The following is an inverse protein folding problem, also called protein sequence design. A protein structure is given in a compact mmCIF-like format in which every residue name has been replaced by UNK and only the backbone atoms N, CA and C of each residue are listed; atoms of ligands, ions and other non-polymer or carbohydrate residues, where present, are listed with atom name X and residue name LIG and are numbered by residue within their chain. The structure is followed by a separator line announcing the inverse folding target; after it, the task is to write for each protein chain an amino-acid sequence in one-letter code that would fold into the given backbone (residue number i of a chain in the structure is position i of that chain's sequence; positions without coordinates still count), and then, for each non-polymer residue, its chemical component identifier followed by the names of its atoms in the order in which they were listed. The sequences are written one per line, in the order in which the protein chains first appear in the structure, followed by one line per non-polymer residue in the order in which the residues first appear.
data_IF_140360281652
#
_entry.id   IF_140360281652
#
_cell.length_a   1.000
_cell.length_b   1.000
_cell.length_c   1.000
_cell.angle_alpha   90.00
_cell.angle_beta   90.00
_cell.angle_gamma   90.00
#
_symmetry.space_group_name_H-M   'P 1'
#
loop_
_entity.id
_entity.type
_entity.pdbx_description
1 polymer ?
#
# COMPACT_ATOMS: atom_id res chain seq x y z
N UNK A 1 -8.95 -13.10 -16.17
CA UNK A 1 -8.58 -13.87 -16.90
C UNK A 1 -9.51 -13.49 -18.67
N UNK A 2 -8.84 -14.36 -19.43
CA UNK A 2 -9.99 -13.93 -20.62
C UNK A 2 -11.48 -14.78 -21.00
N UNK A 3 -12.23 -14.92 -21.39
CA UNK A 3 -13.32 -16.05 -21.35
C UNK A 3 -12.78 -16.58 -22.96
N UNK A 4 -13.20 -17.84 -22.49
CA UNK A 4 -12.92 -18.64 -23.51
C UNK A 4 -13.78 -19.84 -24.19
N UNK A 5 -14.82 -19.70 -23.72
CA UNK A 5 -16.34 -19.74 -24.11
C UNK A 5 -17.37 -19.47 -23.78
N UNK A 6 -18.55 -19.02 -24.63
CA UNK A 6 -19.59 -18.41 -24.43
C UNK A 6 -20.23 -18.36 -22.94
N UNK A 7 -20.38 -19.63 -21.84
CA UNK A 7 -20.54 -19.78 -20.56
C UNK A 7 -19.81 -18.47 -20.19
N UNK A 8 -18.43 -18.27 -20.14
CA UNK A 8 -17.26 -17.36 -19.77
C UNK A 8 -17.84 -15.84 -19.89
N UNK A 9 -18.22 -16.04 -21.29
CA UNK A 9 -18.31 -14.77 -21.67
C UNK A 9 -20.03 -14.22 -20.65
N UNK A 10 -21.03 -14.97 -20.88
CA UNK A 10 -22.28 -14.66 -20.30
C UNK A 10 -21.61 -14.38 -18.51
N UNK A 11 -20.76 -15.07 -17.91
CA UNK A 11 -20.50 -14.82 -16.83
C UNK A 11 -20.07 -13.53 -16.70
N UNK A 12 -19.12 -12.60 -17.04
CA UNK A 12 -18.44 -11.91 -17.36
C UNK A 12 -19.49 -10.80 -17.55
N UNK A 13 -20.57 -10.82 -18.54
CA UNK A 13 -21.50 -9.75 -19.01
C UNK A 13 -22.75 -9.87 -17.32
N UNK A 14 -22.56 -11.21 -16.67
CA UNK A 14 -23.34 -10.80 -15.20
C UNK A 14 -22.65 -10.17 -14.58
N UNK A 15 -21.35 -10.23 -14.31
CA UNK A 15 -20.40 -9.41 -13.41
C UNK A 15 -20.54 -7.98 -13.85
N UNK A 16 -20.66 -7.29 -15.07
CA UNK A 16 -20.68 -6.11 -15.02
C UNK A 16 -22.24 -5.42 -15.69
N UNK A 17 -23.37 -6.29 -15.06
CA UNK A 17 -24.39 -6.07 -14.59
C UNK A 17 -24.66 -4.50 -13.89
N UNK A 18 -25.10 -3.61 -14.78
CA UNK A 18 -25.56 -2.68 -13.64
C UNK A 18 -27.29 -2.58 -13.01
N UNK A 19 -27.39 -2.70 -12.18
CA UNK A 19 -28.55 -2.67 -11.32
C UNK A 19 -28.69 -3.89 -10.49
N UNK A 20 -27.79 -4.96 -10.17
CA UNK A 20 -27.64 -5.73 -9.53
C UNK A 20 -26.76 -5.86 -8.21
N UNK A 21 -26.85 -6.21 -7.26
CA UNK A 21 -26.20 -6.54 -6.17
C UNK A 21 -25.00 -6.87 -6.35
N UNK A 22 -23.75 -7.23 -5.71
CA UNK A 22 -22.62 -8.43 -5.60
C UNK A 22 -23.09 -9.71 -5.09
N UNK A 23 -24.09 -9.55 -4.00
CA UNK A 23 -25.30 -11.05 -3.44
C UNK A 23 -25.63 -11.85 -5.10
N UNK A 24 -26.73 -10.86 -5.28
CA UNK A 24 -27.41 -11.23 -6.65
C UNK A 24 -26.31 -11.46 -8.04
N UNK A 25 -25.69 -10.74 -8.47
CA UNK A 25 -24.42 -11.39 -9.31
C UNK A 25 -23.84 -12.58 -8.79
N UNK A 26 -23.11 -12.69 -7.79
CA UNK A 26 -22.57 -14.07 -6.99
C UNK A 26 -23.94 -15.56 -7.60
N UNK A 27 -24.51 -15.02 -6.84
CA UNK A 27 -26.33 -15.81 -7.42
C UNK A 27 -25.88 -16.32 -9.05
N UNK A 28 -26.13 -15.33 -9.40
CA UNK A 28 -26.44 -15.09 -10.99
C UNK A 28 -25.09 -16.24 -11.24
N UNK A 29 -23.50 -15.74 -11.67
CA UNK A 29 -23.00 -16.62 -12.08
C UNK A 29 -23.16 -17.60 -11.21
N UNK A 30 -23.02 -18.30 -10.34
CA UNK A 30 -23.12 -19.87 -9.57
C UNK A 30 -24.30 -20.63 -10.25
N UNK A 31 -25.18 -19.51 -10.92
CA UNK A 31 -26.34 -20.53 -11.04
C UNK A 31 -25.78 -21.07 -12.47
N UNK A 32 -25.53 -19.73 -13.93
CA UNK A 32 -25.08 -20.03 -14.86
C UNK A 32 -23.49 -20.57 -15.71
N UNK A 33 -22.86 -20.82 -14.70
CA UNK A 33 -21.51 -21.18 -14.38
C UNK A 33 -21.78 -23.00 -14.91
N UNK A 34 -22.87 -23.53 -14.66
CA UNK A 34 -22.85 -25.09 -14.81
C UNK A 34 -24.31 -25.21 -15.46
N UNK A 35 -24.54 -25.26 -16.33
CA UNK A 35 -26.31 -25.38 -16.96
C UNK A 35 -26.41 -26.55 -16.93
N UNK A 36 -25.39 -27.58 -17.01
CA UNK A 36 -25.74 -28.80 -16.76
C UNK A 36 -26.50 -29.20 -15.85
N UNK A 37 -26.10 -29.00 -14.47
CA UNK A 37 -26.93 -29.60 -13.04
C UNK A 37 -28.09 -30.51 -12.98
N UNK A 38 -29.38 -30.10 -14.11
CA UNK A 38 -30.20 -30.22 -13.43
C UNK A 38 -30.77 -31.10 -14.87
N UNK A 39 -30.24 -31.00 -16.11
CA UNK A 39 -31.09 -31.40 -17.30
C UNK A 39 -30.72 -33.14 -17.60
N UNK A 40 -31.58 -33.77 -17.73
CA UNK A 40 -31.70 -35.28 -17.89
C UNK A 40 -31.42 -35.16 -19.65
N UNK A 41 -29.92 -35.19 -20.33
CA UNK A 41 -30.10 -35.87 -21.68
C UNK A 41 -30.73 -37.20 -21.89
N UNK A 42 -31.67 -36.93 -22.74
CA UNK A 42 -32.76 -38.13 -23.37
C UNK A 42 -31.20 -38.21 -24.50
N UNK A 43 -30.80 -39.76 -23.95
CA UNK A 43 -29.91 -40.43 -24.53
C UNK A 43 -30.24 -41.07 -25.88
N UNK A 44 -30.27 -40.32 -27.02
CA UNK A 44 -31.12 -41.15 -28.58
C UNK A 44 -30.59 -39.93 -29.49
N UNK A 45 -30.73 -38.89 -29.31
CA UNK A 45 -30.67 -37.51 -30.65
C UNK A 45 -29.24 -37.28 -30.98
N UNK A 46 -29.00 -37.49 -32.24
CA UNK A 46 -27.61 -36.95 -32.41
C UNK A 46 -27.73 -35.08 -32.02
N UNK A 47 -26.57 -34.58 -31.02
CA UNK A 47 -26.85 -33.51 -30.57
C UNK A 47 -26.84 -32.09 -31.48
N UNK A 48 -27.91 -31.38 -32.05
CA UNK A 48 -27.56 -30.43 -32.86
C UNK A 48 -27.15 -29.12 -31.93
N UNK A 49 -26.64 -29.16 -30.78
CA UNK A 49 -26.37 -28.02 -29.90
C UNK A 49 -25.75 -29.28 -28.71
N UNK A 50 -24.56 -29.27 -28.44
CA UNK A 50 -24.02 -29.53 -27.10
C UNK A 50 -23.91 -28.14 -26.40
N UNK A 51 -24.12 -28.57 -25.03
CA UNK A 51 -24.45 -27.82 -24.01
C UNK A 51 -23.56 -26.72 -24.38
N UNK A 52 -23.54 -25.66 -23.68
CA UNK A 52 -22.23 -24.72 -23.85
C UNK A 52 -21.60 -25.34 -22.85
N UNK A 53 -20.02 -25.35 -23.10
CA UNK A 53 -19.07 -25.88 -21.95
C UNK A 53 -19.11 -25.10 -20.80
N UNK A 54 -19.48 -26.10 -19.89
CA UNK A 54 -18.81 -25.50 -18.26
C UNK A 54 -18.01 -24.23 -18.52
N UNK A 55 -18.30 -23.03 -17.50
CA UNK A 55 -16.97 -22.24 -16.74
C UNK A 55 -16.31 -23.34 -16.21
N UNK A 56 -15.30 -23.04 -16.63
CA UNK A 56 -13.53 -23.32 -15.53
C UNK A 56 -13.86 -22.99 -14.45
N UNK A 57 -13.81 -23.85 -13.59
CA UNK A 57 -13.80 -23.61 -11.83
C UNK A 57 -13.02 -22.10 -12.00
N UNK A 58 -11.64 -22.27 -11.89
CA UNK A 58 -10.69 -20.33 -11.24
C UNK A 58 -11.27 -20.10 -12.45
N UNK A 59 -11.98 -19.90 -13.47
CA UNK A 59 -13.00 -18.41 -14.03
C UNK A 59 -13.84 -17.80 -13.50
N UNK A 60 -14.77 -18.86 -12.49
CA UNK A 60 -15.63 -18.26 -11.75
C UNK A 60 -15.09 -18.17 -10.60
N UNK A 61 -14.34 -18.70 -9.89
CA UNK A 61 -13.61 -18.35 -8.62
C UNK A 61 -13.19 -16.81 -9.00
N UNK A 62 -12.31 -16.48 -9.67
CA UNK A 62 -11.94 -15.44 -10.14
C UNK A 62 -12.89 -13.83 -10.27
N UNK A 63 -13.95 -14.51 -10.92
CA UNK A 63 -14.69 -13.87 -11.50
C UNK A 63 -15.52 -13.35 -10.08
N UNK A 64 -15.91 -13.90 -9.33
CA UNK A 64 -16.80 -14.13 -7.97
C UNK A 64 -15.47 -13.48 -6.94
N UNK A 65 -14.53 -13.45 -7.10
CA UNK A 65 -13.78 -12.65 -5.86
C UNK A 65 -13.68 -11.12 -6.54
N UNK A 66 -13.38 -10.66 -7.90
CA UNK A 66 -13.04 -9.85 -8.36
C UNK A 66 -14.89 -8.54 -7.97
N UNK A 67 -15.85 -9.58 -7.98
CA UNK A 67 -17.28 -8.91 -7.05
C UNK A 67 -17.11 -8.04 -5.72
N UNK A 68 -16.13 -8.40 -4.83
CA UNK A 68 -16.12 -8.18 -3.68
C UNK A 68 -14.73 -6.87 -3.79
N UNK A 69 -15.13 -5.52 -3.39
CA UNK A 69 -13.79 -4.87 -2.95
C UNK A 69 -12.56 -4.93 -2.29
N UNK A 70 -11.41 -5.37 -2.58
CA UNK A 70 -10.20 -5.21 -2.06
C UNK A 70 -9.63 -4.07 -1.53
N UNK A 71 -9.19 -4.45 -0.37
CA UNK A 71 -8.54 -2.90 0.43
C UNK A 71 -7.68 -3.20 0.49
N UNK A 72 -6.55 -2.24 0.39
CA UNK A 72 -4.87 -2.06 0.26
C UNK A 72 -4.65 -1.30 1.15
N UNK A 73 -3.56 -1.39 2.11
CA UNK A 73 -2.58 -0.61 2.85
C UNK A 73 -1.25 -0.16 1.99
N UNK A 74 -0.84 0.68 1.57
CA UNK A 74 0.33 0.76 0.87
C UNK A 74 1.72 1.54 1.95
N UNK A 75 2.19 1.09 2.58
CA UNK A 75 3.27 2.13 3.30
C UNK A 75 4.43 2.75 2.46
N UNK A 76 4.69 3.83 2.98
CA UNK A 76 5.67 4.46 1.95
C UNK A 76 7.19 5.04 3.14
N UNK A 77 8.32 4.23 2.50
CA UNK A 77 9.48 5.15 2.84
C UNK A 77 10.60 6.34 2.09
N UNK A 78 10.40 7.75 2.44
CA UNK A 78 11.42 8.57 1.66
C UNK A 78 12.98 8.73 2.14
N UNK A 79 13.96 7.97 1.36
CA UNK A 79 14.90 8.61 1.71
C UNK A 79 15.64 9.72 1.71
N UNK A 80 16.25 10.08 3.26
CA UNK A 80 16.80 11.71 2.97
C UNK A 80 17.57 12.03 1.56
N UNK A 81 17.36 13.01 1.01
CA UNK A 81 17.54 13.50 -0.74
C UNK A 81 16.54 13.38 -1.54
N UNK A 82 15.54 12.56 -1.39
CA UNK A 82 14.32 12.48 -2.18
C UNK A 82 13.57 13.86 -2.86
N UNK A 83 13.54 14.13 -3.81
CA UNK A 83 13.40 14.89 -4.64
C UNK A 83 11.40 15.39 -4.45
N UNK A 84 11.30 16.94 -3.53
CA UNK A 84 9.82 17.02 -3.43
C UNK A 84 9.03 17.92 -4.87
N UNK A 85 7.75 17.54 -4.65
CA UNK A 85 7.24 18.41 -5.58
C UNK A 85 6.01 18.93 -4.93
N UNK A 86 5.41 20.18 -5.60
CA UNK A 86 4.20 20.71 -5.81
C UNK A 86 3.34 20.12 -5.78
N UNK A 87 1.66 20.48 -5.07
CA UNK A 87 0.50 20.27 -4.98
C UNK A 87 -0.02 19.42 -6.11
N UNK A 88 0.79 20.42 -7.35
CA UNK A 88 0.35 19.40 -8.61
C UNK A 88 0.99 18.75 -9.47
N UNK A 89 2.24 18.25 -8.38
CA UNK A 89 3.17 16.98 -9.09
C UNK A 89 4.57 17.99 -10.10
N UNK A 90 4.29 18.83 -9.75
CA UNK A 90 5.79 19.84 -10.30
C UNK A 90 6.86 19.88 -9.57
N UNK A 91 8.04 19.29 -9.61
CA UNK A 91 9.48 19.57 -9.42
C UNK A 91 9.03 20.73 -8.39
N UNK A 92 9.48 20.90 -7.10
CA UNK A 92 9.46 22.21 -6.34
C UNK A 92 10.91 22.48 -6.13
N UNK A 93 11.19 23.97 -6.46
CA UNK A 93 12.58 24.10 -6.74
C UNK A 93 12.84 25.57 -5.52
N UNK A 94 13.78 25.79 -4.72
CA UNK A 94 14.40 26.88 -4.39
C UNK A 94 13.75 28.49 -5.22
N UNK A 95 13.36 29.17 -4.40
CA UNK A 95 12.66 30.47 -5.24
C UNK A 95 14.01 31.83 -5.31
N UNK A 96 15.04 31.14 -4.97
CA UNK A 96 16.14 31.78 -5.01
C UNK A 96 17.16 31.17 -5.56
N UNK A 97 17.85 30.07 -5.19
CA UNK A 97 18.78 28.87 -5.97
C UNK A 97 18.37 28.64 -7.37
N UNK A 98 17.17 28.40 -7.47
CA UNK A 98 16.45 27.47 -8.68
C UNK A 98 16.93 25.76 -8.35
N UNK A 99 17.19 25.45 -7.26
CA UNK A 99 17.82 24.26 -7.15
C UNK A 99 16.53 23.33 -6.56
N UNK A 100 16.40 22.11 -6.95
CA UNK A 100 15.76 21.22 -6.23
C UNK A 100 15.28 20.96 -5.10
N UNK A 101 14.38 21.05 -4.63
CA UNK A 101 14.24 20.88 -3.04
C UNK A 101 14.20 19.30 -2.90
N UNK A 102 14.44 19.02 -1.38
CA UNK A 102 14.49 17.54 -1.56
C UNK A 102 14.22 17.37 -0.09
N UNK A 103 14.10 16.46 0.36
CA UNK A 103 13.65 15.87 2.06
C UNK A 103 14.72 16.05 2.44
N UNK A 104 15.01 16.16 3.89
CA UNK A 104 16.10 16.38 4.46
C UNK A 104 16.48 15.37 5.50
N UNK A 105 15.37 14.76 6.14
CA UNK A 105 15.62 13.28 6.85
C UNK A 105 14.81 12.38 6.37
N UNK A 106 14.32 12.65 5.35
CA UNK A 106 12.96 11.45 4.44
C UNK A 106 11.91 11.68 5.11
N UNK A 107 10.75 10.84 4.58
CA UNK A 107 9.67 10.79 5.18
C UNK A 107 9.03 9.61 5.33
N UNK A 108 7.98 9.34 6.10
CA UNK A 108 7.15 8.13 6.36
C UNK A 108 5.51 8.27 6.51
N UNK A 109 5.33 7.35 5.48
CA UNK A 109 3.79 7.56 5.50
C UNK A 109 2.71 6.25 5.11
N UNK A 110 1.67 6.64 4.56
CA UNK A 110 0.39 5.83 4.40
C UNK A 110 -0.57 6.14 3.07
N UNK A 111 -0.64 5.22 2.40
CA UNK A 111 -2.09 5.35 1.48
C UNK A 111 -2.64 4.63 1.15
N UNK A 112 -3.77 4.09 1.24
CA UNK A 112 -5.20 3.54 1.28
C UNK A 112 -6.15 2.98 0.48
N UNK A 113 -6.56 2.17 -0.45
CA UNK A 113 -6.51 2.03 -1.73
C UNK A 113 -8.04 1.10 -1.47
N UNK A 114 -8.89 0.95 -2.46
CA UNK A 114 -10.30 0.35 -2.52
C UNK A 114 -10.20 -0.10 -4.37
N UNK A 115 -9.55 -1.28 -4.45
CA UNK A 115 -9.71 -1.75 -6.04
C UNK A 115 -11.28 -2.81 -5.85
N UNK A 116 -11.21 -2.03 -6.99
CA UNK A 116 -13.24 -2.45 -7.39
C UNK A 116 -13.05 -2.33 -8.64
N UNK A 117 -14.27 -2.51 -9.48
CA UNK A 117 -14.75 -2.07 -11.14
C UNK A 117 -15.07 -0.70 -10.99
N UNK A 118 -15.39 0.04 -9.52
CA UNK A 118 -15.22 1.32 -9.64
C UNK A 118 -14.10 1.91 -9.49
N UNK A 119 -13.48 3.16 -10.47
CA UNK A 119 -12.23 4.30 -10.05
C UNK A 119 -12.58 5.17 -8.93
N UNK A 120 -11.79 4.56 -7.71
CA UNK A 120 -11.48 5.34 -6.80
C UNK A 120 -10.54 5.83 -6.59
N UNK A 121 -10.46 6.89 -5.86
CA UNK A 121 -8.75 7.56 -6.30
C UNK A 121 -8.34 7.22 -4.27
N UNK A 122 -7.34 6.71 -4.76
CA UNK A 122 -6.99 6.69 -2.97
C UNK A 122 -6.84 7.38 -2.29
N UNK A 123 -6.57 7.27 -0.98
CA UNK A 123 -6.51 8.60 0.30
C UNK A 123 -5.12 7.54 0.51
N UNK A 124 -4.00 9.53 0.77
CA UNK A 124 -3.03 9.05 1.24
C UNK A 124 -3.31 10.06 2.54
N UNK A 125 -2.26 9.79 3.85
CA UNK A 125 -2.39 10.42 4.91
C UNK A 125 -0.54 10.33 5.30
N UNK A 126 0.18 11.23 5.83
CA UNK A 126 1.21 11.76 6.17
C UNK A 126 1.25 13.01 6.97
N UNK A 127 2.36 12.71 7.98
CA UNK A 127 1.67 13.97 8.87
C UNK A 127 3.34 14.83 8.93
N UNK A 128 3.62 15.99 8.67
CA UNK A 128 4.63 17.14 8.62
C UNK A 128 4.53 18.18 9.56
N UNK A 129 5.38 19.37 9.86
CA UNK A 129 5.44 20.17 10.35
C UNK A 129 5.12 21.33 9.17
N UNK A 130 3.97 22.37 9.71
CA UNK A 130 3.05 23.56 9.00
C UNK A 130 4.60 24.43 8.73
N UNK A 131 5.58 24.71 9.48
CA UNK A 131 6.89 25.45 9.10
C UNK A 131 8.15 24.24 9.19
N UNK A 132 9.01 24.57 8.16
CA UNK A 132 9.78 23.43 8.54
C UNK A 132 11.03 24.09 9.74
N UNK A 133 10.96 22.47 9.92
CA UNK A 133 11.61 22.83 11.37
C UNK A 133 11.51 21.33 12.13
N UNK A 134 11.99 21.33 13.32
CA UNK A 134 12.45 20.05 14.14
C UNK A 134 11.10 19.99 15.02
N UNK A 135 10.14 20.83 15.54
CA UNK A 135 9.22 21.34 16.59
C UNK A 135 8.83 22.43 16.14
N UNK A 136 7.08 22.04 16.17
CA UNK A 136 5.88 23.20 15.94
C UNK A 136 4.93 22.30 16.05
N UNK A 137 3.69 23.59 14.86
CA UNK A 137 2.61 23.02 14.83
C UNK A 137 2.81 21.97 13.66
N UNK A 138 2.23 20.65 13.61
CA UNK A 138 2.05 20.21 12.46
C UNK A 138 0.61 20.22 11.43
N UNK A 139 1.19 19.35 10.75
CA UNK A 139 -0.22 18.77 9.61
C UNK A 139 -0.48 18.08 9.16
N UNK A 140 -1.54 17.15 9.26
CA UNK A 140 -1.88 15.91 8.27
C UNK A 140 -1.84 16.41 6.45
N UNK A 141 -1.33 15.57 5.86
CA UNK A 141 -1.92 16.02 4.29
C UNK A 141 -1.99 14.63 4.06
N UNK A 142 -2.72 14.88 2.72
CA UNK A 142 -3.21 14.00 1.79
C UNK A 142 -2.62 13.68 0.46
N UNK A 143 -1.18 14.88 0.74
CA UNK A 143 -0.18 14.94 -0.68
C UNK A 143 0.61 14.31 -0.86
N UNK A 144 1.25 14.05 0.31
CA UNK A 144 2.67 13.17 0.23
C UNK A 144 2.80 12.00 -1.09
N UNK A 145 1.61 11.34 -1.37
CA UNK A 145 1.97 10.60 -2.72
C UNK A 145 2.38 11.16 -4.08
N UNK A 146 1.83 12.68 -3.68
CA UNK A 146 2.51 13.79 -5.24
C UNK A 146 3.63 14.27 -4.90
N UNK A 147 3.72 14.78 -3.40
CA UNK A 147 5.00 15.41 -2.85
C UNK A 147 6.49 14.79 -2.98
N UNK A 148 6.28 13.28 -3.06
CA UNK A 148 7.32 12.63 -2.42
C UNK A 148 7.82 12.16 -4.42
N UNK A 149 8.34 12.55 -4.84
CA UNK A 149 9.48 11.62 -6.10
C UNK A 149 9.42 10.43 -5.91
N UNK A 150 9.42 9.22 -6.46
CA UNK A 150 9.97 7.80 -6.34
C UNK A 150 10.75 7.99 -4.71
N UNK A 151 9.64 7.88 -3.92
CA UNK A 151 10.07 6.70 -2.64
C UNK A 151 11.15 5.97 -2.87
N UNK A 152 12.02 5.53 -1.82
CA UNK A 152 12.97 4.80 -1.99
C UNK A 152 12.61 3.32 -1.15
N UNK A 153 11.61 2.99 -0.69
CA UNK A 153 11.00 2.26 -0.64
C UNK A 153 8.75 2.06 0.12
N UNK A 154 8.57 1.13 -0.53
CA UNK A 154 7.30 0.82 -0.25
C UNK A 154 6.55 -0.46 -0.06
N UNK A 155 6.02 -0.99 0.55
CA UNK A 155 5.22 -2.09 0.56
C UNK A 155 3.90 -1.85 0.76
N UNK A 156 3.24 -2.69 -0.22
CA UNK A 156 1.79 -2.78 -0.10
C UNK A 156 1.45 -3.71 0.15
N UNK A 157 0.10 -3.99 1.07
CA UNK A 157 -0.65 -5.32 2.14
C UNK A 157 -1.98 -5.27 1.65
N UNK A 158 -2.28 -6.33 1.13
CA UNK A 158 -4.13 -6.44 1.21
C UNK A 158 -4.55 -6.65 2.85
N UNK A 159 -5.11 -5.69 2.93
CA UNK A 159 -6.04 -5.71 4.77
C UNK A 159 -7.55 -6.12 3.94
N UNK A 160 -7.86 -6.56 5.58
CA UNK A 160 -9.54 -6.59 6.05
C UNK A 160 -10.51 -5.08 5.44
N UNK A 161 -11.28 -5.08 5.68
CA UNK A 161 -12.44 -4.08 5.01
C UNK A 161 -12.36 -3.00 6.58
N UNK A 162 -12.56 -4.06 8.13
CA UNK A 162 -12.40 -3.06 9.14
C UNK A 162 -10.96 -2.31 9.60
N UNK A 163 -10.00 -3.29 8.78
CA UNK A 163 -8.49 -2.33 8.91
C UNK A 163 -8.30 -1.09 7.76
N UNK A 164 -8.85 -1.45 7.02
CA UNK A 164 -9.01 0.15 5.71
C UNK A 164 -9.81 0.69 6.44
N UNK A 165 -10.99 0.61 7.28
CA UNK A 165 -11.94 1.92 7.86
C UNK A 165 -11.10 2.35 9.06
N UNK A 166 -10.88 1.68 9.86
CA UNK A 166 -9.82 1.97 10.61
C UNK A 166 -8.60 2.68 10.52
N UNK A 167 -7.94 2.61 9.40
CA UNK A 167 -6.68 3.43 8.84
C UNK A 167 -7.21 4.84 8.19
N UNK A 168 -8.98 4.98 7.63
CA UNK A 168 -9.57 5.44 6.90
C UNK A 168 -10.21 7.13 8.13
N UNK A 169 -10.04 5.95 9.10
CA UNK A 169 -10.96 6.76 10.39
C UNK A 169 -9.72 7.78 11.10
N UNK A 170 -8.90 7.01 11.25
CA UNK A 170 -7.55 7.25 12.07
C UNK A 170 -6.93 8.75 11.10
N UNK A 171 -6.08 8.57 9.72
CA UNK A 171 -6.34 9.69 8.86
C UNK A 171 -7.37 11.02 8.68
N UNK A 172 -8.46 10.68 8.71
CA UNK A 172 -9.35 11.51 8.43
C UNK A 172 -9.67 12.59 9.50
N UNK A 173 -9.73 12.08 10.80
CA UNK A 173 -9.55 12.53 12.06
C UNK A 173 -8.64 13.44 11.94
N UNK A 174 -7.50 12.59 11.77
CA UNK A 174 -6.47 14.29 11.96
C UNK A 174 -6.14 15.20 11.04
N UNK A 175 -6.33 14.82 9.56
CA UNK A 175 -6.51 15.84 8.74
C UNK A 175 -7.13 16.48 8.90
N UNK A 176 -8.61 16.62 9.73
CA UNK A 176 -9.77 17.20 10.22
C UNK A 176 -9.48 17.96 11.17
N UNK A 177 -7.68 18.17 11.68
CA UNK A 177 -7.21 18.82 13.07
C UNK A 177 -7.83 18.56 13.82
N UNK A 178 -8.43 17.14 14.13
CA UNK A 178 -8.49 16.86 15.83
C UNK A 178 -7.33 15.96 16.29
N UNK A 179 -7.27 16.51 17.62
CA UNK A 179 -6.13 15.59 17.97
C UNK A 179 -6.83 14.05 18.85
N UNK A 180 -7.98 13.87 18.66
CA UNK A 180 -8.50 12.41 19.38
C UNK A 180 -7.77 11.05 19.02
N UNK A 181 -6.76 10.74 18.31
CA UNK A 181 -6.32 9.53 17.99
C UNK A 181 -4.24 9.89 17.83
N UNK A 182 -4.36 11.48 17.45
CA UNK A 182 -2.56 11.78 17.18
C UNK A 182 -2.62 12.97 17.69
N UNK A 183 -1.38 13.47 18.47
CA UNK A 183 -1.34 15.42 18.61
C UNK A 183 -0.66 16.07 17.45
N UNK A 184 -1.12 16.85 17.30
CA UNK A 184 -0.62 17.68 16.25
C UNK A 184 0.21 18.50 16.56
N UNK A 185 1.08 18.45 17.47
CA UNK A 185 2.14 19.22 17.76
C UNK A 185 2.88 18.44 17.10
N UNK A 186 3.96 18.97 16.14
CA UNK A 186 5.49 17.99 15.81
C UNK A 186 6.05 17.91 16.88
N UNK A 187 6.55 17.05 16.72
CA UNK A 187 8.19 16.88 17.09
C UNK A 187 8.95 15.65 16.65
N UNK A 188 10.51 15.87 15.87
CA UNK A 188 10.94 15.06 15.25
C UNK A 188 11.30 13.85 15.78
N UNK A 189 11.87 13.78 17.25
CA UNK A 189 11.71 12.99 17.96
C UNK A 189 10.98 11.85 18.80
N UNK A 190 10.03 12.62 18.83
CA UNK A 190 8.41 11.67 19.26
C UNK A 190 7.31 11.91 19.29
N UNK A 191 7.52 12.67 18.25
CA UNK A 191 5.91 13.06 17.58
C UNK A 191 5.89 13.68 16.11
N UNK A 192 6.40 12.51 15.17
CA UNK A 192 6.78 12.65 13.83
C UNK A 192 5.93 11.87 12.78
N UNK A 193 6.39 12.23 11.22
CA UNK A 193 5.64 11.27 10.41
C UNK A 193 5.81 9.61 10.87
N UNK A 194 6.67 9.02 11.26
CA UNK A 194 7.16 7.47 11.57
C UNK A 194 5.95 7.51 13.11
N UNK A 195 5.85 8.07 13.62
CA UNK A 195 4.92 7.72 14.95
C UNK A 195 3.36 8.13 14.43
N UNK A 196 2.70 9.29 13.62
CA UNK A 196 2.07 8.97 12.97
C UNK A 196 1.85 7.85 12.43
N UNK A 197 2.66 7.07 11.46
CA UNK A 197 2.41 6.03 10.42
C UNK A 197 2.02 4.50 11.21
N UNK A 198 3.09 4.74 11.95
CA UNK A 198 2.67 3.15 13.36
C UNK A 198 1.66 3.34 13.96
N UNK A 199 1.26 4.81 14.76
CA UNK A 199 -0.12 4.98 15.61
C UNK A 199 -1.35 4.76 14.51
N UNK A 200 -1.42 5.07 13.33
CA UNK A 200 -2.59 4.81 12.06
C UNK A 200 -2.51 3.59 11.96
N UNK A 201 -0.93 2.15 11.91
CA UNK A 201 -0.90 0.98 11.72
C UNK A 201 -1.66 0.03 12.78
N UNK A 202 -1.18 0.60 14.10
CA UNK A 202 -1.86 -0.04 14.90
C UNK A 202 -3.30 0.17 15.38
N UNK A 203 -3.61 1.11 15.29
CA UNK A 203 -5.16 1.80 15.43
C UNK A 203 -5.72 0.62 14.78
N UNK A 204 -5.39 -0.09 13.22
CA UNK A 204 -5.90 -0.80 12.49
C UNK A 204 -5.14 -2.77 12.42
N UNK A 205 -4.54 -2.65 13.69
CA UNK A 205 -4.00 -4.15 14.34
C UNK A 205 -3.13 -4.54 13.23
N UNK A 206 -2.23 -3.65 12.57
CA UNK A 206 -1.04 -4.07 11.64
C UNK A 206 0.21 -3.75 12.51
N UNK A 207 0.69 -4.96 13.01
CA UNK A 207 1.83 -4.56 14.36
C UNK A 207 2.70 -5.48 13.58
N UNK A 208 3.68 -5.33 13.41
CA UNK A 208 5.00 -5.90 13.12
C UNK A 208 5.28 -7.21 14.09
N UNK A 209 5.81 -8.41 13.52
CA UNK A 209 6.62 -9.37 14.03
C UNK A 209 7.08 -9.58 15.26
N UNK A 210 8.10 -8.73 15.10
CA UNK A 210 9.39 -8.60 16.28
C UNK A 210 8.76 -7.86 17.77
N UNK A 211 7.42 -7.00 17.53
CA UNK A 211 7.12 -6.33 18.52
C UNK A 211 6.27 -7.30 19.00
N UNK A 212 5.32 -8.00 18.27
CA UNK A 212 4.17 -9.00 18.73
C UNK A 212 4.86 -10.28 20.00
N UNK A 213 6.00 -10.58 19.25
CA UNK A 213 7.08 -11.88 19.91
C UNK A 213 7.91 -11.15 21.38
N UNK A 214 7.88 -9.50 21.24
CA UNK A 214 8.38 -8.88 22.56
C UNK A 214 6.88 -8.69 23.24
N UNK A 215 6.06 -8.79 22.93
CA UNK A 215 4.73 -8.13 23.64
C UNK A 215 4.66 -6.78 23.89
N UNK A 216 5.06 -5.40 23.16
CA UNK A 216 5.16 -4.07 23.53
C UNK A 216 5.01 -3.09 22.71
N UNK A 217 3.92 -3.95 21.86
CA UNK A 217 3.33 -3.01 20.79
C UNK A 217 2.98 -1.72 21.09
N UNK A 218 2.29 -1.59 22.49
CA UNK A 218 2.18 0.12 22.91
C UNK A 218 3.16 0.65 23.25
N UNK A 219 4.44 0.58 22.92
CA UNK A 219 5.37 1.18 23.77
C UNK A 219 6.26 1.39 22.32
N UNK A 220 6.29 0.91 21.11
CA UNK A 220 6.57 0.60 19.87
C UNK A 220 6.36 2.12 18.96
N UNK A 221 7.63 3.25 19.14
CA UNK A 221 7.07 4.30 18.09
C UNK A 221 7.96 4.46 17.30
N UNK A 222 8.53 3.49 16.15
CA UNK A 222 9.14 3.47 15.70
C UNK A 222 10.90 3.74 15.49
N UNK A 223 11.89 3.27 14.63
CA UNK A 223 12.82 3.97 14.88
C UNK A 223 13.28 5.67 14.30
N UNK A 224 14.51 6.33 14.76
CA UNK A 224 14.06 7.65 14.61
C UNK A 224 14.35 8.13 13.08
N UNK A 225 15.60 6.98 12.44
CA UNK A 225 15.37 7.21 11.14
C UNK A 225 14.32 6.41 10.09
N UNK A 226 13.97 7.17 9.25
CA UNK A 226 12.79 6.51 8.43
C UNK A 226 13.05 5.45 7.67
N UNK A 227 14.59 5.57 7.37
CA UNK A 227 14.83 4.23 6.76
C UNK A 227 15.17 2.93 7.33
N UNK A 228 15.58 3.18 8.98
CA UNK A 228 15.42 1.75 10.00
C UNK A 228 14.42 1.51 10.31
N UNK A 229 12.80 1.74 9.98
CA UNK A 229 11.78 1.30 9.94
C UNK A 229 11.67 0.00 8.98
N UNK A 230 11.89 0.25 7.55
CA UNK A 230 11.95 -0.75 6.43
C UNK A 230 11.87 -1.93 7.40
N UNK A 231 12.83 -3.05 8.01
CA UNK A 231 13.00 -4.14 8.57
C UNK A 231 11.26 -4.03 9.71
N UNK A 232 11.17 -3.56 10.15
CA UNK A 232 9.61 -3.58 11.11
C UNK A 232 8.56 -3.62 9.88
N UNK A 233 8.28 -2.77 9.13
CA UNK A 233 7.24 -2.72 7.89
C UNK A 233 7.61 -3.90 7.35
N UNK A 234 8.63 -4.73 6.65
CA UNK A 234 8.59 -6.26 6.39
C UNK A 234 8.10 -7.31 7.23
N UNK A 235 7.87 -6.78 8.34
CA UNK A 235 7.80 -8.04 9.84
C UNK A 235 6.16 -8.00 10.00
N UNK A 236 5.55 -6.85 8.99
CA UNK A 236 4.17 -7.14 10.07
C UNK A 236 3.25 -8.04 9.00
N UNK A 237 2.56 -9.04 9.67
CA UNK A 237 2.13 -10.20 8.99
C UNK A 237 0.98 -9.61 7.88
N UNK A 238 0.89 -10.21 6.54
CA UNK A 238 0.00 -9.50 5.67
C UNK A 238 -1.41 -10.16 6.22
N UNK A 239 -2.90 -9.99 6.21
CA UNK A 239 -3.52 -10.13 6.89
C UNK A 239 -4.48 -11.62 5.72
N UNK A 240 -3.69 -11.46 4.30
CA UNK A 240 -3.93 -12.22 3.24
C UNK A 240 -2.56 -12.57 3.18
N UNK A 241 -2.00 -13.59 3.75
CA UNK A 241 -0.39 -14.04 3.55
C UNK A 241 -0.20 -13.80 1.67
N UNK A 242 -1.10 -15.04 0.80
CA UNK A 242 -1.25 -15.27 -0.62
C UNK A 242 -1.62 -14.48 -1.49
N UNK A 243 -2.13 -13.29 -1.05
CA UNK A 243 -2.56 -12.26 -1.83
C UNK A 243 -1.42 -11.71 -2.93
N UNK A 244 -1.76 -11.78 -4.10
CA UNK A 244 -1.12 -10.92 -4.97
C UNK A 244 -1.16 -9.50 -5.25
N UNK A 245 -1.78 -8.43 -3.99
CA UNK A 245 -1.57 -7.40 -4.15
C UNK A 245 0.04 -6.66 -3.04
N UNK A 246 -0.07 -8.01 -2.11
CA UNK A 246 1.35 -7.59 -1.58
C UNK A 246 2.49 -7.59 -2.08
N UNK A 247 3.10 -6.13 -2.09
CA UNK A 247 4.00 -6.04 -3.02
C UNK A 247 5.49 -5.19 -2.35
N UNK A 248 6.36 -5.19 -2.44
CA UNK A 248 7.43 -4.52 -2.06
C UNK A 248 8.44 -4.28 -3.45
N UNK A 249 8.38 -2.93 -3.22
CA UNK A 249 9.61 -2.06 -4.21
C UNK A 249 9.94 -1.59 -3.56
N UNK A 250 11.74 -1.06 -4.33
CA UNK A 250 12.53 -0.09 -3.79
C UNK A 250 12.66 0.23 -5.39
N UNK A 251 12.80 1.62 -4.92
CA UNK A 251 13.53 2.84 -5.91
C UNK A 251 15.13 3.07 -5.62
N UNK A 252 15.57 4.02 -6.67
CA UNK A 252 17.09 3.98 -6.40
C UNK A 252 17.30 4.90 -5.34
N UNK A 253 18.39 4.93 -4.17
CA UNK A 253 18.77 5.98 -3.47
C UNK A 253 18.68 7.23 -4.03
N UNK A 254 18.44 8.12 -3.79
CA UNK A 254 18.66 9.98 -4.55
C UNK A 254 19.93 10.26 -4.28
N UNK A 255 20.23 10.75 -5.71
CA UNK A 255 21.32 11.67 -5.64
C UNK A 255 21.65 12.48 -4.74
N UNK A 256 22.64 12.49 -3.73
CA UNK A 256 22.91 13.88 -2.53
C UNK A 256 24.49 14.51 -3.01
N UNK A 257 24.08 16.05 -2.91
CA UNK A 257 25.25 16.72 -2.37
C UNK A 257 25.46 16.45 -1.12
N UNK A 258 27.22 16.78 -1.11
CA UNK A 258 27.75 16.07 0.06
C UNK A 258 27.73 16.87 1.40
N UNK A 259 26.71 18.75 1.51
CA UNK A 259 26.37 18.89 2.22
C UNK A 259 25.10 17.86 2.96
N UNK A 260 24.16 17.46 2.31
CA UNK A 260 22.92 16.95 2.70
C UNK A 260 23.45 15.87 3.27
N UNK A 261 24.40 14.97 2.76
CA UNK A 261 24.85 13.86 3.64
C UNK A 261 25.65 13.93 4.74
N UNK A 262 26.28 15.10 4.98
CA UNK A 262 26.70 15.42 6.37
C UNK A 262 25.52 15.65 7.30
N UNK A 263 24.60 16.49 7.23
CA UNK A 263 23.56 17.06 7.49
C UNK A 263 22.64 15.79 8.38
N UNK A 264 22.69 14.67 6.83
CA UNK A 264 21.83 13.15 7.51
C UNK A 264 22.64 12.35 7.99
N UNK A 265 24.23 12.34 8.24
CA UNK A 265 24.79 11.37 9.38
C UNK A 265 25.32 12.58 10.85
N UNK A 266 25.54 13.45 11.02
CA UNK A 266 25.40 14.26 11.85
C UNK A 266 24.51 13.75 13.60
N UNK A 267 23.44 12.89 13.14
CA UNK A 267 22.89 12.09 14.01
C UNK A 267 23.44 10.70 14.47
N UNK A 268 24.62 10.05 13.85
CA UNK A 268 24.99 8.82 14.00
C UNK A 268 25.51 8.74 15.65
N UNK A 269 25.30 8.27 17.05
CA UNK A 269 25.68 7.07 17.64
C UNK A 269 25.36 6.14 17.30
N UNK A 270 26.36 5.54 16.38
CA UNK A 270 26.85 3.74 16.36
C UNK A 270 25.71 2.94 15.88
N UNK A 271 25.03 2.41 14.42
CA UNK A 271 24.67 1.67 13.70
C UNK A 271 24.71 0.96 12.39
N UNK A 272 25.82 2.08 11.73
CA UNK A 272 24.96 2.23 10.23
C UNK A 272 26.59 0.61 9.18
N UNK A 273 27.02 -0.06 10.44
CA UNK A 273 27.49 -1.26 9.39
C UNK A 273 27.21 -2.49 8.67
N UNK A 274 25.85 -2.20 8.95
CA UNK A 274 24.42 -3.31 8.42
C UNK A 274 23.72 -3.36 6.84
N UNK A 275 23.98 -1.69 6.71
CA UNK A 275 22.88 -1.30 5.42
C UNK A 275 23.78 -1.62 4.25
N UNK A 276 25.02 -1.44 4.13
CA UNK A 276 26.02 -1.36 3.02
C UNK A 276 26.42 -3.12 2.49
N UNK A 277 25.91 -4.36 3.66
CA UNK A 277 26.35 -5.52 3.07
C UNK A 277 25.50 -6.38 2.45
N UNK A 278 23.74 -6.00 2.46
CA UNK A 278 23.26 -6.73 1.88
C UNK A 278 22.74 -6.54 -0.07
N UNK A 279 23.61 -5.21 -0.72
CA UNK A 279 23.81 -4.67 -1.84
C UNK A 279 24.79 -5.28 -2.49
N UNK A 280 25.85 -6.13 -1.95
CA UNK A 280 27.01 -6.84 -2.68
C UNK A 280 26.85 -8.06 -2.75
N UNK A 281 25.86 -9.04 -2.10
CA UNK A 281 25.54 -10.29 -2.47
C UNK A 281 24.90 -10.67 -3.36
N UNK A 282 24.43 -9.89 -4.39
CA UNK A 282 23.51 -10.56 -5.26
C UNK A 282 24.49 -10.13 -6.94
N UNK A 283 25.37 -9.47 -6.97
CA UNK A 283 26.01 -9.20 -8.40
C UNK A 283 27.70 -10.43 -8.32
N UNK A 284 27.86 -11.23 -7.74
CA UNK A 284 28.90 -11.98 -7.74
C UNK A 284 28.44 -13.64 -8.06
N UNK A 285 27.47 -14.15 -8.51
CA UNK A 285 27.39 -15.22 -9.20
C UNK A 285 27.35 -15.17 -10.36
N UNK A 286 27.75 -15.13 -12.16
CA UNK A 286 27.30 -15.52 -13.63
C UNK A 286 28.68 -15.17 -13.28
N UNK A 287 29.37 -16.55 -13.64
CA UNK A 287 30.21 -17.14 -14.88
C UNK A 287 31.36 -18.22 -14.25
N UNK A 288 31.64 -19.37 -14.82
CA UNK A 288 32.51 -20.24 -14.97
C UNK A 288 33.10 -20.30 -16.16
N UNK A 289 34.22 -20.19 -16.61
CA UNK A 289 35.16 -20.90 -18.14
C UNK A 289 34.71 -21.95 -17.91
#
# INVERSE_FOLDING_TARGET
MKPENKTEELLEYISKKEGLTVEQKKQEIEQFASPDKNVNYNAGQACATCPPPHARKEFVDELIDSLEPRYTVTIYTAYPGTPLNDDYGNPDLDKTTKERIVSMAGHMWFKISIISDKNQEPDSYGFAPIKSGVIGKGIVTKHDNIHYENPYYSREIEVKKYQYEKLKEFGETAFKKSNNYFSLYYNGAANSCIDFTWQALRHAELIPESIQEKKEADKFDGELKVIHNIPHIKSIPAPFPDSELNVEKYNKIPDRKIWHRLFSKNDDVKNSENIGIASRQHDAVINPV
#
